data_IF_534654257672
#
_entry.id   IF_534654257672
#
_cell.length_a   1.000
_cell.length_b   1.000
_cell.length_c   1.000
_cell.angle_alpha   90.00
_cell.angle_beta   90.00
_cell.angle_gamma   90.00
#
_symmetry.space_group_name_H-M   'P 1'
#
loop_
_entity.id
_entity.type
_entity.pdbx_description
1 polymer ?
#
# COMPACT_ATOMS: atom_id res chain seq x y z
N UNK A 1 4.26 0.77 18.12
CA UNK A 1 4.41 -0.47 17.11
C UNK A 1 5.82 -1.23 16.44
N UNK A 2 6.45 -1.99 17.24
CA UNK A 2 7.19 -2.40 16.73
C UNK A 2 6.99 -3.65 15.80
N UNK A 3 7.42 -3.18 14.62
CA UNK A 3 7.11 -3.75 13.59
C UNK A 3 8.63 -4.69 13.37
N UNK A 4 8.74 -5.95 13.95
CA UNK A 4 9.99 -6.76 13.92
C UNK A 4 10.47 -6.75 12.43
N UNK A 5 12.06 -6.28 13.05
CA UNK A 5 12.74 -6.24 12.16
C UNK A 5 13.12 -7.07 10.97
N UNK A 6 12.11 -8.05 10.34
CA UNK A 6 12.12 -9.38 9.24
C UNK A 6 11.74 -8.66 8.32
N UNK A 7 12.79 -8.27 7.47
CA UNK A 7 12.28 -7.42 6.06
C UNK A 7 11.63 -8.07 5.08
N UNK A 8 10.38 -8.72 5.42
CA UNK A 8 9.96 -9.60 4.20
C UNK A 8 8.14 -9.14 4.95
N UNK A 9 7.71 -7.97 4.40
CA UNK A 9 5.96 -8.08 4.86
C UNK A 9 5.33 -8.35 4.06
N UNK A 10 4.37 -9.07 3.85
CA UNK A 10 3.49 -10.04 3.24
C UNK A 10 2.89 -8.94 2.18
N UNK A 11 1.96 -9.13 0.71
CA UNK A 11 1.33 -8.45 0.55
C UNK A 11 -0.03 -8.29 1.36
N UNK A 12 -0.62 -9.04 2.45
CA UNK A 12 -1.70 -8.59 3.14
C UNK A 12 -1.61 -7.86 4.17
N UNK A 13 -0.60 -7.53 4.50
CA UNK A 13 0.20 -6.37 5.63
C UNK A 13 -0.08 -4.80 4.98
N UNK A 14 0.08 -5.00 3.53
CA UNK A 14 0.15 -3.63 2.75
C UNK A 14 -1.23 -3.63 2.28
N UNK A 15 -1.98 -4.77 2.31
CA UNK A 15 -4.00 -4.45 1.78
C UNK A 15 -4.09 -3.51 3.11
N UNK A 16 -3.41 -4.17 4.61
CA UNK A 16 -4.31 -3.87 5.33
C UNK A 16 -4.29 -2.42 5.80
N UNK A 17 -2.98 -1.82 5.58
CA UNK A 17 -2.22 -0.69 6.40
C UNK A 17 -2.70 0.31 4.79
N UNK A 18 -2.73 -0.04 3.86
CA UNK A 18 -2.93 1.08 2.61
C UNK A 18 -4.81 0.98 2.96
N UNK A 19 -5.61 0.00 3.10
CA UNK A 19 -6.86 0.71 3.90
C UNK A 19 -7.09 1.36 5.24
N UNK A 20 -5.75 1.35 6.07
CA UNK A 20 -6.08 1.85 7.20
C UNK A 20 -5.52 2.97 7.17
N UNK A 21 -4.93 3.73 6.41
CA UNK A 21 -4.20 5.08 5.93
C UNK A 21 -5.45 5.58 4.93
N UNK A 22 -6.22 5.09 4.29
CA UNK A 22 -7.11 5.46 3.64
C UNK A 22 -8.30 5.83 4.96
N UNK A 23 -8.88 4.94 5.73
CA UNK A 23 -9.64 5.07 7.02
C UNK A 23 -8.99 6.55 7.69
N UNK A 24 -8.22 6.31 7.94
CA UNK A 24 -7.40 7.02 9.37
C UNK A 24 -7.43 8.23 9.28
N UNK A 25 -6.81 8.70 7.64
CA UNK A 25 -6.65 10.12 7.39
C UNK A 25 -7.94 10.39 6.55
N UNK A 26 -8.76 9.63 6.16
CA UNK A 26 -10.17 9.62 4.69
C UNK A 26 -9.86 10.09 3.57
N UNK A 27 -8.49 9.55 3.31
CA UNK A 27 -7.89 9.67 1.86
C UNK A 27 -8.33 9.07 0.66
N UNK A 28 -7.87 9.74 -0.45
CA UNK A 28 -8.29 8.46 -1.79
C UNK A 28 -6.98 7.26 -1.52
N UNK A 29 -6.77 6.64 -2.41
CA UNK A 29 -5.78 5.75 -2.57
C UNK A 29 -4.53 5.96 -3.13
N UNK A 30 -4.75 7.21 -4.29
CA UNK A 30 -3.55 8.00 -4.24
C UNK A 30 -2.79 8.68 -3.59
N UNK A 31 -3.50 9.31 -2.92
CA UNK A 31 -2.99 9.67 -1.37
C UNK A 31 -2.17 8.80 -0.36
N UNK A 32 -2.65 7.91 -0.10
CA UNK A 32 -2.35 6.57 0.36
C UNK A 32 -1.05 6.02 0.28
N UNK A 33 -1.03 5.74 -1.25
CA UNK A 33 0.25 5.74 -1.79
C UNK A 33 1.38 6.14 -1.71
N UNK A 34 1.06 8.02 -1.48
CA UNK A 34 2.04 8.49 -1.44
C UNK A 34 2.53 8.59 -0.20
N UNK A 35 1.85 8.56 0.62
CA UNK A 35 1.51 8.62 2.06
C UNK A 35 2.64 7.92 2.66
N UNK A 36 2.38 6.27 2.21
CA UNK A 36 3.49 5.24 2.43
C UNK A 36 4.61 5.14 1.85
N UNK A 37 4.57 5.45 0.59
CA UNK A 37 5.92 5.75 -0.16
C UNK A 37 6.71 6.98 0.84
N UNK A 38 6.62 8.03 1.30
CA UNK A 38 6.77 9.13 2.04
C UNK A 38 7.18 8.49 3.52
N UNK A 39 6.34 7.63 4.07
CA UNK A 39 6.50 7.39 5.14
C UNK A 39 6.83 6.20 6.65
N UNK A 40 6.76 5.41 4.69
CA UNK A 40 7.09 3.94 5.08
C UNK A 40 8.24 3.38 4.69
N UNK A 41 8.37 3.83 3.38
CA UNK A 41 9.67 4.14 2.58
C UNK A 41 10.48 5.02 2.74
N UNK A 42 10.67 5.91 3.55
CA UNK A 42 11.08 6.87 3.38
C UNK A 42 11.43 8.04 2.56
N UNK A 43 10.55 8.14 1.19
CA UNK A 43 10.86 7.93 -0.10
C UNK A 43 11.33 7.57 -0.96
N UNK A 44 12.04 6.20 -0.63
CA UNK A 44 12.46 5.13 -1.17
C UNK A 44 12.17 3.65 -1.19
N UNK A 45 11.57 3.41 -2.04
CA UNK A 45 10.60 1.89 -2.66
C UNK A 45 11.94 0.47 -2.30
N UNK A 46 13.06 0.73 -2.72
CA UNK A 46 14.52 0.11 -1.80
C UNK A 46 14.38 0.18 -1.03
N UNK A 47 14.36 0.80 0.11
CA UNK A 47 14.42 0.93 1.41
C UNK A 47 14.40 -0.13 2.76
N UNK A 48 13.07 -1.28 2.14
CA UNK A 48 12.94 -2.00 2.51
C UNK A 48 13.24 -3.27 2.24
N UNK A 49 13.79 -3.62 0.65
CA UNK A 49 14.28 -4.45 0.39
C UNK A 49 13.65 -5.11 -0.68
N UNK A 50 13.83 -5.93 -1.68
CA UNK A 50 13.04 -5.81 -2.78
C UNK A 50 11.64 -7.21 -2.82
N UNK A 51 11.66 -7.70 -1.81
CA UNK A 51 10.87 -8.50 -1.29
C UNK A 51 9.52 -7.96 -0.55
N UNK A 52 9.30 -6.74 -0.11
CA UNK A 52 8.78 -5.81 0.65
C UNK A 52 8.33 -4.99 -0.21
N UNK A 53 8.88 -4.15 -1.40
CA UNK A 53 8.75 -3.42 -2.67
C UNK A 53 7.88 -4.33 -3.43
N UNK A 54 7.83 -5.85 -3.88
CA UNK A 54 7.44 -6.65 -4.86
C UNK A 54 5.32 -7.14 -3.88
N UNK A 55 5.97 -6.93 -2.62
CA UNK A 55 4.38 -7.16 -1.79
C UNK A 55 4.15 -5.78 -2.15
N UNK A 56 4.35 -5.18 -1.78
CA UNK A 56 3.62 -3.55 -1.52
C UNK A 56 3.34 -3.31 -3.04
N UNK A 57 4.02 -3.50 -4.13
CA UNK A 57 3.39 -3.09 -5.68
C UNK A 57 2.29 -4.03 -6.13
N UNK A 58 2.32 -5.86 -5.46
CA UNK A 58 1.22 -6.58 -6.06
C UNK A 58 -0.39 -6.62 -5.18
N UNK A 59 -0.04 -5.52 -3.99
CA UNK A 59 -0.99 -5.15 -2.46
C UNK A 59 -1.75 -4.05 -3.59
N UNK A 60 -0.70 -2.82 -4.15
CA UNK A 60 -0.88 -1.72 -4.66
C UNK A 60 -2.09 -2.14 -5.73
N UNK A 61 -1.53 -3.27 -6.78
CA UNK A 61 -2.35 -3.99 -7.83
C UNK A 61 -3.27 -3.95 -7.79
N UNK A 62 -3.61 -5.30 -6.71
CA UNK A 62 -4.58 -5.83 -6.10
C UNK A 62 -6.03 -5.01 -5.55
N UNK A 63 -5.30 -3.63 -4.85
CA UNK A 63 -6.59 -2.90 -4.68
C UNK A 63 -7.03 -1.78 -5.74
N UNK A 64 -6.12 -1.59 -6.80
CA UNK A 64 -5.95 -0.93 -7.80
C UNK A 64 -7.35 -1.71 -8.79
N UNK A 65 -7.05 -3.12 -8.67
CA UNK A 65 -7.90 -4.15 -9.24
C UNK A 65 -9.43 -4.40 -8.84
N UNK A 66 -9.31 -4.49 -7.59
CA UNK A 66 -10.55 -4.19 -6.55
C UNK A 66 -11.21 -2.45 -6.97
N UNK A 67 -11.01 -1.92 -6.86
CA UNK A 67 -11.37 -0.62 -7.49
C UNK A 67 -11.56 -0.48 -8.84
N UNK A 68 -11.41 -1.04 -9.72
CA UNK A 68 -11.39 -0.83 -11.09
C UNK A 68 -12.67 -1.78 -11.14
N UNK A 69 -13.12 -2.79 -10.72
CA UNK A 69 -14.60 -3.73 -10.32
C UNK A 69 -15.58 -2.71 -9.91
N UNK A 70 -15.31 -2.24 -9.06
CA UNK A 70 -15.99 -0.83 -8.38
C UNK A 70 -16.63 0.34 -9.07
N UNK A 71 -15.62 0.49 -9.88
CA UNK A 71 -15.54 1.44 -11.17
C UNK A 71 -15.76 1.42 -12.59
N UNK A 72 -16.51 0.31 -13.21
CA UNK A 72 -16.97 0.52 -14.49
C UNK A 72 -17.61 2.13 -14.66
N UNK A 73 -17.30 3.01 -15.18
CA UNK A 73 -17.98 4.26 -15.71
C UNK A 73 -19.38 3.63 -16.25
N UNK A 74 -20.50 3.36 -15.47
CA UNK A 74 -21.73 3.45 -16.18
C UNK A 74 -22.03 5.18 -16.51
N UNK A 75 -21.40 5.49 -17.64
CA UNK A 75 -21.91 6.49 -18.66
C UNK A 75 -20.92 6.57 -19.90
#
# INVERSE_FOLDING_TARGET
MVVNNGGNLSKEYFIAYLKLIMIAKNCSFDEAQKFIVEHFFNGDLNSLGEYSCSNYLNAARELQSIRRCFLAPGK
#
